data_IF_151089224742
#
_entry.id   IF_151089224742
#
_cell.length_a   1.000
_cell.length_b   1.000
_cell.length_c   1.000
_cell.angle_alpha   90.00
_cell.angle_beta   90.00
_cell.angle_gamma   90.00
#
_symmetry.space_group_name_H-M   'P 1'
#
loop_
_entity.id
_entity.type
_entity.pdbx_description
1 polymer ?
#
# COMPACT_ATOMS: atom_id res chain seq x y z
N UNK A 1 -5.32 11.77 -2.01
CA UNK A 1 -4.17 11.87 -2.75
C UNK A 1 -2.95 11.65 -2.52
N UNK A 2 -2.56 12.62 -1.82
CA UNK A 2 -1.10 13.16 -1.60
C UNK A 2 -0.52 11.66 -0.93
N UNK A 3 -0.43 10.86 -0.37
CA UNK A 3 0.00 9.68 0.08
C UNK A 3 0.43 8.95 -0.67
N UNK A 4 -0.86 8.54 -1.40
CA UNK A 4 -0.66 7.81 -2.77
C UNK A 4 0.69 8.24 -3.47
N UNK A 5 0.74 9.58 -4.00
CA UNK A 5 1.82 9.99 -4.58
C UNK A 5 2.98 9.99 -4.17
N UNK A 6 3.05 10.13 -2.92
CA UNK A 6 4.22 10.65 -1.81
C UNK A 6 4.84 8.41 -1.50
N UNK A 7 3.86 7.77 -1.69
CA UNK A 7 3.94 6.62 -1.57
C UNK A 7 5.19 5.60 -2.72
N UNK A 8 4.29 6.16 -4.16
CA UNK A 8 4.25 5.97 -5.59
C UNK A 8 6.53 6.83 -5.75
N UNK A 9 6.44 7.91 -5.40
CA UNK A 9 7.78 8.30 -5.23
C UNK A 9 8.36 8.13 -4.40
N UNK A 10 8.17 7.14 -3.46
CA UNK A 10 9.56 6.78 -2.08
C UNK A 10 9.69 5.15 -2.96
N UNK A 11 8.62 4.82 -3.33
CA UNK A 11 9.12 3.08 -4.29
C UNK A 11 9.76 3.12 -5.80
N UNK A 12 9.67 4.50 -6.42
CA UNK A 12 10.33 5.31 -7.47
C UNK A 12 11.71 5.01 -7.01
N UNK A 13 12.06 5.75 -5.49
CA UNK A 13 13.38 6.08 -5.55
C UNK A 13 14.03 5.03 -4.67
N UNK A 14 13.13 3.84 -4.07
CA UNK A 14 13.92 2.43 -4.15
C UNK A 14 14.08 1.41 -4.80
N UNK A 15 13.31 1.69 -5.93
CA UNK A 15 13.80 1.12 -7.34
C UNK A 15 14.75 1.70 -8.22
N UNK A 16 15.11 3.11 -8.02
CA UNK A 16 16.15 3.70 -8.76
C UNK A 16 17.87 3.08 -8.12
N UNK A 17 17.51 3.15 -6.64
CA UNK A 17 18.60 2.95 -5.56
C UNK A 17 18.74 1.65 -5.60
N UNK A 18 18.28 0.65 -5.96
CA UNK A 18 18.12 -0.71 -5.53
C UNK A 18 17.74 -1.18 -3.96
N UNK A 19 17.30 -0.65 -3.35
CA UNK A 19 17.26 -0.48 -1.60
C UNK A 19 15.49 -1.10 -1.82
N UNK A 20 16.30 -2.35 -0.35
CA UNK A 20 14.96 -2.82 0.29
C UNK A 20 15.20 -2.60 1.70
N UNK A 21 13.92 -2.22 1.75
CA UNK A 21 13.52 -1.86 3.25
C UNK A 21 13.39 -3.06 4.07
N UNK A 22 12.95 -2.42 5.36
CA UNK A 22 12.90 -3.81 6.46
C UNK A 22 11.11 -4.15 6.14
N UNK A 23 10.66 -4.53 6.46
CA UNK A 23 9.01 -5.45 6.39
C UNK A 23 8.26 -4.12 6.63
N UNK A 24 8.66 -3.59 8.19
CA UNK A 24 8.30 -2.31 8.50
C UNK A 24 8.05 -1.30 7.92
N UNK A 25 9.19 -0.38 7.50
CA UNK A 25 9.65 0.48 6.31
C UNK A 25 9.03 0.15 4.80
N UNK A 26 8.74 -0.98 4.44
CA UNK A 26 8.09 -1.09 3.83
C UNK A 26 7.01 -1.09 3.77
N UNK A 27 6.19 -1.48 4.82
CA UNK A 27 4.66 -1.23 4.82
C UNK A 27 4.31 0.21 5.71
N UNK A 28 4.65 1.23 5.93
CA UNK A 28 4.37 2.30 5.95
C UNK A 28 4.20 3.01 5.32
N UNK A 29 4.98 2.39 4.01
CA UNK A 29 4.51 2.96 2.50
C UNK A 29 3.61 2.62 1.40
N UNK A 30 3.92 1.32 1.52
CA UNK A 30 3.13 0.78 0.51
C UNK A 30 1.17 0.64 1.16
N UNK A 31 1.07 0.89 2.17
CA UNK A 31 -0.15 0.88 2.73
C UNK A 31 -0.61 2.31 2.25
N UNK A 32 0.32 3.32 2.01
CA UNK A 32 -0.58 4.67 1.11
C UNK A 32 -0.93 4.41 -0.17
N UNK A 33 -0.36 3.45 -0.46
CA UNK A 33 -0.65 3.06 -2.43
C UNK A 33 -1.43 2.24 -2.20
N UNK A 34 -2.22 1.84 -1.39
CA UNK A 34 -3.40 0.44 -1.19
C UNK A 34 -4.52 1.15 -1.17
N UNK A 35 -5.37 0.12 -0.32
CA UNK A 35 -7.37 0.75 -0.33
C UNK A 35 -7.38 1.99 0.25
N UNK A 36 -6.65 2.72 0.72
CA UNK A 36 -7.43 4.02 1.46
C UNK A 36 -8.00 4.61 0.78
N UNK A 37 -7.04 4.79 -1.11
CA UNK A 37 -7.92 5.84 -1.96
C UNK A 37 -8.92 5.13 -2.77
N UNK A 38 -9.30 4.10 -2.53
CA UNK A 38 -10.34 3.24 -3.62
C UNK A 38 -11.41 3.32 -1.98
N UNK A 39 -11.38 2.85 -0.76
CA UNK A 39 -12.39 3.41 0.30
C UNK A 39 -12.65 4.51 0.24
N UNK A 40 -11.55 5.64 0.00
CA UNK A 40 -12.04 7.30 0.07
C UNK A 40 -12.89 7.99 -0.98
N UNK A 41 -12.76 6.93 -2.41
CA UNK A 41 -13.39 7.19 -3.70
C UNK A 41 -14.57 6.62 -3.64
N UNK A 42 -14.91 5.80 -2.98
CA UNK A 42 -16.22 4.44 -2.82
C UNK A 42 -16.91 5.91 -2.08
N UNK A 43 -16.63 5.73 -0.74
CA UNK A 43 -17.49 7.28 0.21
C UNK A 43 -18.27 8.08 -0.76
N UNK A 44 -17.07 8.93 -1.64
CA UNK A 44 -17.58 9.93 -2.65
C UNK A 44 -18.42 9.46 -3.26
N UNK A 45 -18.41 8.53 -4.41
CA UNK A 45 -18.97 7.89 -4.84
C UNK A 45 -20.55 7.41 -4.57
N UNK A 46 -20.82 7.34 -3.32
CA UNK A 46 -22.54 7.34 -3.07
C UNK A 46 -23.14 8.78 -2.88
N UNK A 47 -22.01 9.75 -3.45
CA UNK A 47 -23.64 11.09 -3.74
C UNK A 47 -24.53 11.36 -2.43
N UNK A 48 -25.53 11.87 -2.42
CA UNK A 48 -26.43 12.47 -1.36
C UNK A 48 -25.88 11.87 -0.42
N UNK A 49 -25.92 10.72 -0.20
CA UNK A 49 -26.25 10.01 1.06
C UNK A 49 -24.36 10.52 1.79
N UNK A 50 -23.43 10.54 1.33
CA UNK A 50 -22.09 11.31 2.19
C UNK A 50 -21.70 12.41 2.81
N UNK A 51 -21.33 12.42 3.89
CA UNK A 51 -21.91 13.22 4.81
C UNK A 51 -19.95 13.71 4.69
N UNK A 52 -20.11 15.13 5.77
CA UNK A 52 -18.91 15.50 5.62
C UNK A 52 -17.92 14.56 6.94
N UNK A 53 -18.68 14.28 7.72
CA UNK A 53 -18.29 12.98 8.90
C UNK A 53 -17.99 12.04 8.22
N UNK A 54 -18.62 11.40 7.16
CA UNK A 54 -18.40 9.96 6.74
C UNK A 54 -17.02 10.24 6.02
N UNK A 55 -16.55 11.38 5.21
CA UNK A 55 -15.28 11.66 5.04
C UNK A 55 -14.15 11.94 6.01
N UNK A 56 -14.35 12.72 7.32
CA UNK A 56 -13.86 12.84 7.92
C UNK A 56 -13.01 11.68 8.78
N UNK A 57 -14.15 10.47 8.80
CA UNK A 57 -13.77 9.35 9.44
C UNK A 57 -13.43 7.96 8.87
N UNK A 58 -13.29 8.06 7.15
CA UNK A 58 -12.70 7.25 6.23
C UNK A 58 -10.94 7.95 6.38
N UNK A 59 -11.23 9.27 6.46
CA UNK A 59 -9.73 10.21 5.83
C UNK A 59 -8.64 9.79 7.52
N UNK A 60 -9.25 9.52 8.52
CA UNK A 60 -8.51 9.52 9.57
C UNK A 60 -8.17 8.01 10.14
N UNK A 61 -8.38 7.24 8.72
CA UNK A 61 -7.76 5.49 8.93
C UNK A 61 -7.87 4.70 10.25
N UNK A 62 -9.47 4.89 9.46
CA UNK A 62 -10.48 3.85 10.40
C UNK A 62 -9.45 2.29 10.70
N UNK A 63 -9.15 1.32 11.94
CA UNK A 63 -9.40 0.04 11.91
C UNK A 63 -9.38 -0.72 10.59
N UNK A 64 -10.59 -0.73 10.32
CA UNK A 64 -11.25 -1.53 9.24
C UNK A 64 -10.40 -1.02 7.88
N UNK A 65 -10.20 0.28 7.44
CA UNK A 65 -9.76 0.70 6.35
C UNK A 65 -8.07 0.28 6.42
N UNK A 66 -7.40 0.47 7.49
CA UNK A 66 -6.46 0.18 7.79
C UNK A 66 -5.93 -1.27 7.40
N UNK A 67 -6.97 -2.43 8.23
CA UNK A 67 -7.02 -3.62 7.60
C UNK A 67 -7.16 -4.28 6.63
N UNK A 68 -7.90 -3.72 5.82
CA UNK A 68 -8.36 -3.82 4.45
C UNK A 68 -6.95 -3.17 3.85
N UNK A 69 -6.67 -2.55 3.76
CA UNK A 69 -5.23 -1.86 2.71
C UNK A 69 -4.26 -3.00 3.50
N UNK A 70 -3.97 -3.41 4.50
CA UNK A 70 -2.78 -4.50 4.94
C UNK A 70 -3.08 -5.87 4.40
N UNK A 71 -4.59 -5.99 3.99
CA UNK A 71 -5.22 -7.57 3.21
C UNK A 71 -4.73 -6.87 1.99
N UNK A 72 -5.04 -6.06 1.55
CA UNK A 72 -5.41 -5.88 0.00
C UNK A 72 -3.51 -5.64 -0.37
N UNK A 73 -2.61 -5.23 0.27
CA UNK A 73 -1.46 -5.19 -0.51
C UNK A 73 -0.51 -6.37 -0.52
N UNK A 74 -0.95 -6.91 1.02
CA UNK A 74 0.03 -8.03 0.95
C UNK A 74 -0.79 -9.40 -0.03
N UNK A 75 -1.86 -9.34 -0.35
CA UNK A 75 -2.65 -10.48 -1.38
C UNK A 75 -2.22 -9.63 -2.94
N UNK A 76 -1.70 -8.79 -2.71
CA UNK A 76 -1.83 -8.25 -4.32
C UNK A 76 -0.01 -8.46 -4.37
N UNK A 77 0.71 -8.21 -3.73
CA UNK A 77 2.10 -8.65 -3.72
C UNK A 77 3.07 -10.23 -3.91
N UNK A 78 1.96 -11.11 -3.05
CA UNK A 78 1.73 -12.06 -3.06
C UNK A 78 1.37 -12.56 -4.26
N UNK A 79 0.19 -12.37 -4.82
CA UNK A 79 -0.06 -12.81 -6.71
C UNK A 79 0.60 -12.53 -7.29
N UNK A 80 1.10 -10.79 -7.35
CA UNK A 80 2.50 -10.44 -8.39
C UNK A 80 3.42 -10.92 -8.52
N UNK A 81 3.97 -11.35 -7.23
CA UNK A 81 5.35 -11.67 -6.99
C UNK A 81 6.10 -12.04 -8.26
N UNK A 82 6.08 -13.32 -8.89
CA UNK A 82 6.80 -13.82 -10.22
C UNK A 82 6.45 -12.91 -11.18
N UNK A 83 5.44 -12.00 -11.56
CA UNK A 83 5.71 -11.38 -12.54
C UNK A 83 6.30 -10.13 -12.24
N UNK A 84 6.54 -9.70 -10.96
CA UNK A 84 7.45 -8.33 -10.54
C UNK A 84 8.85 -8.39 -10.79
N UNK A 85 9.01 -9.83 -10.03
CA UNK A 85 10.50 -10.06 -9.88
C UNK A 85 11.00 -10.65 -11.76
N UNK A 86 10.33 -10.73 -12.36
CA UNK A 86 10.33 -10.99 -14.06
C UNK A 86 10.78 -9.34 -14.87
N UNK A 87 10.00 -8.46 -14.54
CA UNK A 87 10.01 -6.95 -14.92
C UNK A 87 11.03 -6.43 -14.16
N UNK A 88 11.86 -6.35 -13.34
CA UNK A 88 12.84 -5.96 -12.19
C UNK A 88 11.69 -4.55 -11.57
N UNK A 89 11.00 -4.88 -11.05
CA UNK A 89 9.82 -4.42 -10.24
C UNK A 89 11.15 -3.96 -8.44
N UNK A 90 10.27 -3.02 -7.78
CA UNK A 90 10.83 -2.77 -6.31
C UNK A 90 10.81 -4.13 -5.51
N UNK A 91 10.96 -4.29 -4.55
CA UNK A 91 11.07 -5.42 -3.50
C UNK A 91 10.03 -5.23 -3.01
N UNK A 92 8.96 -6.43 -2.97
CA UNK A 92 7.29 -6.43 -2.39
C UNK A 92 7.60 -6.82 -0.82
N UNK A 93 6.73 -7.09 -0.37
CA UNK A 93 6.14 -8.00 0.92
C UNK A 93 7.15 -8.93 1.19
N UNK A 94 6.94 -9.30 0.39
CA UNK A 94 7.45 -10.82 0.04
C UNK A 94 9.05 -10.85 0.16
N UNK A 95 9.70 -10.04 -0.85
CA UNK A 95 11.24 -10.03 -1.10
C UNK A 95 11.78 -9.59 0.96
N UNK A 96 10.61 -8.66 1.27
CA UNK A 96 11.16 -7.38 2.32
C UNK A 96 11.49 -8.39 3.46
N UNK A 97 10.31 -9.39 3.74
CA UNK A 97 10.21 -10.68 4.69
C UNK A 97 11.16 -11.55 4.43
N UNK A 98 11.64 -12.13 3.42
CA UNK A 98 12.51 -12.89 2.95
C UNK A 98 13.69 -12.46 3.64
N UNK A 99 14.30 -11.22 3.39
CA UNK A 99 15.36 -10.63 3.62
C UNK A 99 15.44 -10.53 4.97
N UNK A 100 14.84 -9.93 5.55
CA UNK A 100 14.62 -9.28 7.13
C UNK A 100 14.87 -10.91 7.78
N UNK A 101 13.71 -11.88 8.01
CA UNK A 101 13.85 -13.27 9.06
C UNK A 101 14.75 -14.46 8.34
N UNK A 102 15.03 -14.61 6.91
CA UNK A 102 15.73 -15.27 6.46
C UNK A 102 15.02 -16.37 5.84
N UNK A 103 13.57 -16.40 5.54
CA UNK A 103 12.90 -16.99 4.77
C UNK A 103 12.79 -17.07 3.43
N UNK A 104 12.19 -18.47 3.20
CA UNK A 104 12.63 -19.35 1.86
C UNK A 104 11.24 -19.05 0.63
#
# INVERSE_FOLDING_TARGET
MKCQVRGYSDEAKWLHQKYTPTMDGYMAVALGTSYMMLSTTSFIGMGDIVTKESLDWVLSDPKIVNSLSILGRLMDDMKSHKFEQKRGHIASAVECYMKEYGAT
#
